data_IF_457482754400
#
_entry.id   IF_457482754400
#
_cell.length_a   1.000
_cell.length_b   1.000
_cell.length_c   1.000
_cell.angle_alpha   90.00
_cell.angle_beta   90.00
_cell.angle_gamma   90.00
#
_symmetry.space_group_name_H-M   'P 1'
#
loop_
_entity.id
_entity.type
_entity.pdbx_description
1 polymer ?
#
# COMPACT_ATOMS: atom_id res chain seq x y z
N UNK A 1 -18.93 5.05 6.19
CA UNK A 1 -17.20 4.57 5.54
C UNK A 1 -16.61 5.45 5.42
N UNK A 2 -15.55 5.88 5.26
CA UNK A 2 -14.68 7.36 5.13
C UNK A 2 -13.47 6.82 4.57
N UNK A 3 -12.37 7.43 3.64
CA UNK A 3 -11.25 6.57 2.76
C UNK A 3 -10.49 6.41 3.94
N UNK A 4 -9.99 7.13 4.53
CA UNK A 4 -9.31 7.26 6.12
C UNK A 4 -9.92 6.57 7.23
N UNK A 5 -10.55 5.37 8.10
CA UNK A 5 -9.26 4.28 7.70
C UNK A 5 -10.03 3.34 6.98
N UNK A 6 -11.16 3.70 6.63
CA UNK A 6 -11.85 2.48 5.66
C UNK A 6 -11.46 2.00 4.87
N UNK A 7 -10.96 2.81 3.72
CA UNK A 7 -10.31 2.44 1.88
C UNK A 7 -8.76 1.89 2.16
N UNK A 8 -7.78 2.58 2.81
CA UNK A 8 -7.02 2.72 3.51
C UNK A 8 -6.26 1.80 3.96
N UNK A 9 -7.21 0.91 4.89
CA UNK A 9 -7.01 -0.05 6.02
C UNK A 9 -7.27 -1.38 4.52
N UNK A 10 -8.78 -1.07 4.18
CA UNK A 10 -8.56 -2.15 2.39
C UNK A 10 -7.79 -2.35 2.04
N UNK A 11 -6.85 -1.42 1.23
CA UNK A 11 -5.97 -1.15 0.61
C UNK A 11 -4.64 -2.18 0.97
N UNK A 12 -4.37 -1.86 2.41
CA UNK A 12 -3.13 -2.37 3.05
C UNK A 12 -3.51 -3.78 2.90
N UNK A 13 -5.04 -4.47 3.84
CA UNK A 13 -4.86 -5.41 3.68
C UNK A 13 -4.92 -7.18 2.60
N UNK A 14 -5.32 -6.07 1.67
CA UNK A 14 -4.86 -6.52 0.00
C UNK A 14 -3.63 -7.12 -0.01
N UNK A 15 -2.86 -6.03 0.30
CA UNK A 15 -0.92 -6.28 0.58
C UNK A 15 -0.63 -7.21 1.10
N UNK A 16 -1.54 -7.20 2.42
CA UNK A 16 -0.59 -8.34 2.87
C UNK A 16 -1.40 -9.85 3.09
N UNK A 17 -2.45 -9.42 2.59
CA UNK A 17 -3.21 -11.23 1.90
C UNK A 17 -2.43 -11.57 0.58
N UNK A 18 -1.76 -11.00 -0.20
CA UNK A 18 -0.86 -11.56 -1.12
C UNK A 18 0.24 -12.24 -0.53
N UNK A 19 1.30 -11.20 0.61
CA UNK A 19 2.48 -12.06 1.32
C UNK A 19 1.55 -13.11 2.08
N UNK A 20 0.51 -13.41 2.64
CA UNK A 20 0.28 -14.47 3.19
C UNK A 20 0.26 -15.86 2.77
N UNK A 21 -0.88 -15.55 1.46
CA UNK A 21 -1.22 -16.63 0.30
C UNK A 21 -0.03 -16.88 -0.69
N UNK A 22 0.95 -16.70 -0.71
CA UNK A 22 1.98 -16.66 -1.49
C UNK A 22 3.05 -17.02 -0.73
N UNK A 23 3.28 -16.84 0.82
CA UNK A 23 4.45 -17.28 1.38
C UNK A 23 5.62 -16.47 0.24
N UNK A 24 5.45 -15.49 0.40
CA UNK A 24 6.89 -14.67 -0.47
C UNK A 24 7.59 -13.84 0.09
N UNK A 25 8.95 -14.21 -0.05
CA UNK A 25 9.73 -13.47 1.05
C UNK A 25 9.96 -11.81 0.48
N UNK A 26 9.46 -11.21 -1.03
CA UNK A 26 9.19 -10.13 -1.51
C UNK A 26 7.84 -10.26 -2.26
N UNK A 27 7.39 -8.93 -1.64
CA UNK A 27 5.84 -8.63 -2.75
C UNK A 27 5.83 -7.17 -3.23
N UNK A 28 6.08 -7.04 -4.39
CA UNK A 28 6.19 -5.75 -5.39
C UNK A 28 4.56 -5.23 -5.86
N UNK A 29 4.25 -4.13 -5.52
CA UNK A 29 3.02 -3.85 -5.53
C UNK A 29 3.13 -2.92 -6.47
N UNK A 30 2.72 -2.47 -7.65
CA UNK A 30 2.29 -1.32 -8.57
C UNK A 30 1.38 -0.11 -7.80
N UNK A 31 1.63 0.58 -8.09
CA UNK A 31 0.92 1.29 -7.98
C UNK A 31 -0.01 2.28 -9.19
N UNK A 32 -0.97 1.92 -9.71
CA UNK A 32 -1.32 2.55 -10.91
C UNK A 32 -1.86 3.96 -11.02
N UNK A 33 -2.07 4.34 -12.09
CA UNK A 33 -2.22 6.27 -11.73
C UNK A 33 -1.33 6.83 -12.37
N UNK A 34 -1.40 8.34 -11.89
CA UNK A 34 0.03 9.53 -11.62
C UNK A 34 0.22 9.91 -10.37
N UNK A 35 0.98 10.37 -9.95
CA UNK A 35 1.42 11.18 -8.74
C UNK A 35 0.64 12.33 -8.64
N UNK A 36 -0.12 12.52 -7.62
CA UNK A 36 -1.20 13.99 -8.53
C UNK A 36 -2.38 14.00 -9.16
N UNK A 37 -2.65 13.03 -8.78
CA UNK A 37 -4.02 12.90 -9.71
C UNK A 37 -4.95 12.82 -8.63
N UNK A 38 -6.00 13.12 -8.80
CA UNK A 38 -6.95 12.95 -7.37
C UNK A 38 -7.13 10.89 -6.76
N UNK A 39 -7.28 10.30 -7.87
CA UNK A 39 -7.26 8.66 -8.30
C UNK A 39 -6.68 8.14 -7.53
N UNK A 40 -5.34 8.88 -7.10
CA UNK A 40 -4.13 8.08 -6.84
C UNK A 40 -4.19 8.01 -4.69
N UNK A 41 -4.32 9.30 -4.75
CA UNK A 41 -4.34 9.75 -3.33
C UNK A 41 -4.31 8.89 -2.11
N UNK A 42 -5.42 7.65 -2.72
CA UNK A 42 -5.90 6.29 -1.56
C UNK A 42 -5.04 5.99 -1.45
N UNK A 43 -4.21 5.14 -2.88
CA UNK A 43 -3.28 4.61 -2.29
C UNK A 43 -2.08 4.89 -1.88
N UNK A 44 -1.37 6.42 -2.36
CA UNK A 44 -0.48 6.93 -1.59
C UNK A 44 -0.70 7.08 0.06
N UNK A 45 -1.79 7.28 0.65
CA UNK A 45 -2.04 7.56 2.00
C UNK A 45 -2.31 5.91 2.24
N UNK A 46 -2.30 4.92 1.68
CA UNK A 46 -2.45 3.34 2.23
C UNK A 46 -1.29 3.10 2.52
N UNK A 47 -0.02 3.17 0.98
CA UNK A 47 1.72 2.88 1.26
C UNK A 47 1.94 3.82 2.66
N UNK A 48 1.55 5.31 2.54
CA UNK A 48 2.48 5.86 4.01
C UNK A 48 2.07 5.63 4.85
N UNK A 49 0.80 4.73 5.42
CA UNK A 49 0.72 4.46 6.43
C UNK A 49 0.45 3.02 6.47
N UNK A 50 1.22 1.94 5.45
CA UNK A 50 1.80 0.77 5.47
C UNK A 50 3.00 0.58 6.15
N UNK A 51 3.65 1.91 5.64
CA UNK A 51 5.78 1.82 6.35
C UNK A 51 5.45 2.26 7.51
N UNK A 52 4.57 2.94 8.14
CA UNK A 52 4.53 2.87 9.87
C UNK A 52 3.75 1.37 10.13
N UNK A 53 2.94 0.65 9.96
CA UNK A 53 2.67 -0.69 10.19
C UNK A 53 3.69 -1.72 10.07
N UNK A 54 4.50 -1.84 9.01
CA UNK A 54 5.18 -2.87 8.70
C UNK A 54 7.01 -2.32 9.02
N UNK A 55 7.25 -1.49 9.51
CA UNK A 55 8.21 -0.87 9.72
C UNK A 55 9.17 -0.51 8.23
N UNK A 56 10.24 0.61 9.00
CA UNK A 56 11.36 0.95 7.81
C UNK A 56 12.27 0.09 6.80
N UNK A 57 11.99 -0.77 7.48
CA UNK A 57 13.28 -1.75 6.65
C UNK A 57 12.87 -2.77 6.09
N UNK A 58 11.36 -3.06 6.17
CA UNK A 58 10.36 -3.76 5.49
C UNK A 58 9.87 -3.31 4.15
N UNK A 59 9.61 -1.93 3.74
CA UNK A 59 9.15 -1.33 2.71
C UNK A 59 10.15 -0.53 2.01
N UNK A 60 9.97 -0.50 1.06
CA UNK A 60 10.77 0.48 -0.04
C UNK A 60 9.63 0.87 -1.29
N UNK A 61 9.86 2.00 -1.74
CA UNK A 61 9.51 3.02 -2.94
C UNK A 61 10.36 3.57 -3.74
N UNK A 62 9.72 3.12 -5.08
CA UNK A 62 10.34 3.52 -6.53
C UNK A 62 9.44 4.14 -6.80
N UNK A 63 9.96 5.49 -7.60
CA UNK A 63 8.91 6.22 -8.77
C UNK A 63 9.41 6.43 -10.15
N UNK A 64 8.73 6.39 -10.86
CA UNK A 64 9.25 5.83 -12.67
C UNK A 64 9.19 7.14 -13.08
#
# INVERSE_FOLDING_TARGET
VQVIPHITNEIKDRIRLVAEESMADLVIVEIGGTVGDIESLPFLEAIRQFKSDVGRDDVMYLHV
#
